data_IF_815323645980
#
_entry.id   IF_815323645980
#
_cell.length_a   1.000
_cell.length_b   1.000
_cell.length_c   1.000
_cell.angle_alpha   90.00
_cell.angle_beta   90.00
_cell.angle_gamma   90.00
#
_symmetry.space_group_name_H-M   'P 1'
#
loop_
_entity.id
_entity.type
_entity.pdbx_description
1 polymer ?
#
# COMPACT_ATOMS: atom_id res chain seq x y z
N UNK A 1 2.49 11.29 17.81
CA UNK A 1 1.98 10.50 16.93
C UNK A 1 1.32 9.47 17.67
N UNK A 2 -0.10 9.56 17.87
CA UNK A 2 -0.69 8.95 18.55
C UNK A 2 -2.58 9.40 18.40
N UNK A 3 -3.53 9.94 17.03
CA UNK A 3 -4.98 9.54 17.20
C UNK A 3 -5.57 8.57 16.15
N UNK A 4 -4.56 7.37 15.37
CA UNK A 4 -5.77 6.91 14.54
C UNK A 4 -4.98 5.73 15.16
N UNK A 5 -4.30 4.75 16.08
CA UNK A 5 -3.83 3.90 16.70
C UNK A 5 -5.20 3.63 17.76
N UNK A 6 -5.50 4.78 18.26
CA UNK A 6 -6.27 4.58 19.34
C UNK A 6 -8.03 4.54 19.15
N UNK A 7 -8.36 5.01 18.01
CA UNK A 7 -9.67 4.63 17.49
C UNK A 7 -10.48 3.69 16.67
N UNK A 8 -9.13 3.40 16.03
CA UNK A 8 -9.57 1.96 15.25
C UNK A 8 -9.35 0.95 16.65
N UNK A 9 -9.09 0.93 17.73
CA UNK A 9 -9.18 -0.31 18.75
C UNK A 9 -10.50 -0.55 19.21
N UNK A 10 -11.18 0.29 19.43
CA UNK A 10 -12.58 0.51 20.54
C UNK A 10 -13.30 -0.18 19.93
N UNK A 11 -13.68 -0.40 18.71
CA UNK A 11 -14.32 -1.41 18.00
C UNK A 11 -14.33 -2.80 17.25
N UNK A 12 -12.67 -2.93 17.66
CA UNK A 12 -11.99 -3.93 16.85
C UNK A 12 -12.80 -5.35 16.42
N UNK A 13 -13.33 -6.06 17.80
CA UNK A 13 -13.61 -7.47 18.01
C UNK A 13 -15.25 -7.77 17.14
N UNK A 14 -16.11 -6.61 17.15
CA UNK A 14 -16.87 -6.71 16.33
C UNK A 14 -17.31 -6.32 15.21
N UNK A 15 -16.50 -5.02 14.62
CA UNK A 15 -16.21 -5.01 13.03
C UNK A 15 -15.03 -5.43 12.39
N UNK A 16 -14.52 -6.29 12.98
CA UNK A 16 -13.27 -7.08 12.15
C UNK A 16 -14.15 -8.75 11.69
N UNK A 17 -15.10 -8.84 12.68
CA UNK A 17 -15.89 -10.08 12.45
C UNK A 17 -16.84 -10.01 11.36
N UNK A 18 -17.93 -8.75 11.20
CA UNK A 18 -18.42 -8.19 10.56
C UNK A 18 -17.99 -7.86 9.36
N UNK A 19 -16.69 -7.19 9.44
CA UNK A 19 -16.06 -6.89 7.79
C UNK A 19 -15.39 -8.29 6.93
N UNK A 20 -15.17 -9.12 8.10
CA UNK A 20 -14.72 -10.11 7.34
C UNK A 20 -15.96 -11.02 7.05
N UNK A 21 -16.80 -11.02 7.62
CA UNK A 21 -18.12 -11.90 7.02
C UNK A 21 -19.01 -11.67 6.01
N UNK A 22 -18.86 -9.92 5.43
CA UNK A 22 -19.23 -9.26 3.94
C UNK A 22 -18.58 -9.52 3.65
N UNK A 23 -16.96 -9.07 3.36
CA UNK A 23 -15.73 -9.44 2.02
C UNK A 23 -14.89 -10.40 2.20
N UNK A 24 -15.15 -11.69 3.11
CA UNK A 24 -13.96 -12.56 3.34
C UNK A 24 -13.11 -12.19 3.66
N UNK A 25 -12.58 -10.96 3.98
CA UNK A 25 -11.01 -10.88 4.11
C UNK A 25 -11.34 -9.88 5.12
N UNK A 26 -10.11 -10.01 6.14
CA UNK A 26 -9.12 -9.77 7.43
C UNK A 26 -9.49 -7.62 7.18
N UNK A 27 -9.59 -7.04 8.25
CA UNK A 27 -9.34 -5.30 7.56
C UNK A 27 -8.30 -4.87 7.38
N UNK A 28 -7.57 -5.88 8.13
CA UNK A 28 -5.92 -5.64 8.19
C UNK A 28 -5.45 -6.32 6.65
N UNK A 29 -5.89 -7.35 5.89
CA UNK A 29 -5.75 -7.68 4.43
C UNK A 29 -6.36 -6.64 3.52
N UNK A 30 -7.35 -5.96 4.04
CA UNK A 30 -7.83 -4.81 2.91
C UNK A 30 -7.32 -3.49 3.07
N UNK A 31 -7.02 -2.98 4.36
CA UNK A 31 -5.67 -1.81 4.39
C UNK A 31 -4.92 -2.09 3.54
N UNK A 32 -3.98 -3.40 3.62
CA UNK A 32 -2.56 -3.38 2.99
C UNK A 32 -3.11 -3.71 1.62
N UNK A 33 -4.29 -4.25 0.64
CA UNK A 33 -4.56 -3.82 -0.58
C UNK A 33 -4.57 -2.64 -1.14
N UNK A 34 -5.43 -1.80 -0.29
CA UNK A 34 -5.82 -0.28 -0.47
C UNK A 34 -4.35 0.22 -0.61
N UNK A 35 -3.51 0.00 0.03
CA UNK A 35 -2.08 0.55 0.28
C UNK A 35 -1.14 0.32 -0.80
N UNK A 36 -1.39 -1.05 -1.40
CA UNK A 36 -0.44 -1.47 -2.41
C UNK A 36 -1.08 -1.04 -3.72
N UNK A 37 -2.93 -1.07 -4.07
CA UNK A 37 -2.90 -0.58 -5.34
C UNK A 37 -3.30 0.79 -5.77
N UNK A 38 -2.81 1.72 -4.23
CA UNK A 38 -2.56 3.21 -3.96
C UNK A 38 -0.94 3.29 -4.66
N UNK A 39 -0.17 2.76 -3.88
CA UNK A 39 1.53 2.42 -4.31
C UNK A 39 1.48 1.65 -5.96
N UNK A 40 0.57 1.07 -6.95
CA UNK A 40 0.73 0.64 -7.90
C UNK A 40 0.48 2.10 -8.59
N UNK A 41 -0.27 2.78 -8.63
CA UNK A 41 -1.08 3.82 -9.50
C UNK A 41 -0.24 5.20 -8.94
N UNK A 42 0.87 5.28 -8.41
CA UNK A 42 1.96 6.17 -8.00
C UNK A 42 3.20 5.72 -8.65
N UNK A 43 3.73 4.47 -8.76
CA UNK A 43 4.74 3.75 -9.30
C UNK A 43 4.48 3.87 -10.82
N UNK A 44 3.47 4.14 -11.45
CA UNK A 44 3.24 4.42 -12.74
C UNK A 44 3.70 5.55 -13.09
N UNK A 45 4.31 6.92 -12.33
CA UNK A 45 4.62 7.87 -12.54
C UNK A 45 6.28 7.49 -12.32
N UNK A 46 6.96 7.60 -13.57
CA UNK A 46 8.54 6.97 -13.40
C UNK A 46 9.12 8.35 -12.91
N UNK A 47 9.03 9.08 -12.48
CA UNK A 47 9.32 10.06 -11.15
C UNK A 47 8.91 10.32 -10.41
N UNK A 48 8.36 8.70 -9.80
CA UNK A 48 8.32 8.94 -8.45
C UNK A 48 9.67 8.03 -7.72
N UNK A 49 9.78 8.40 -6.78
CA UNK A 49 11.04 7.47 -5.74
C UNK A 49 10.00 6.80 -5.00
N UNK A 50 10.79 5.32 -4.98
CA UNK A 50 9.98 4.28 -4.06
C UNK A 50 10.56 4.48 -2.82
N UNK A 51 10.50 5.20 -2.37
CA UNK A 51 10.63 5.68 -0.82
C UNK A 51 9.88 6.54 -0.80
N UNK A 52 9.52 7.52 -1.50
CA UNK A 52 8.09 8.75 -1.41
C UNK A 52 7.17 8.06 -1.09
N UNK A 53 7.46 6.95 -2.23
CA UNK A 53 5.46 6.44 -2.86
C UNK A 53 5.53 5.59 -1.27
N UNK A 54 6.47 4.72 -0.39
CA UNK A 54 6.56 3.83 0.72
C UNK A 54 5.91 5.22 1.81
N UNK A 55 6.30 5.99 2.11
CA UNK A 55 6.08 7.22 3.45
C UNK A 55 4.40 7.23 2.72
N UNK A 56 4.33 7.72 1.55
CA UNK A 56 2.92 8.01 1.68
C UNK A 56 1.69 7.15 1.29
N UNK A 57 2.49 5.82 1.46
CA UNK A 57 1.22 4.80 1.31
C UNK A 57 1.35 3.87 2.78
N UNK A 58 2.18 4.75 3.77
CA UNK A 58 2.14 4.48 4.99
C UNK A 58 3.21 3.65 5.48
N UNK A 59 4.34 3.50 5.04
CA UNK A 59 5.09 2.50 5.66
C UNK A 59 6.35 3.03 5.57
N UNK A 60 7.02 3.83 6.62
CA UNK A 60 8.50 3.95 7.07
C UNK A 60 9.78 3.12 6.96
N UNK A 61 9.57 1.66 7.05
CA UNK A 61 10.80 1.03 6.66
C UNK A 61 10.34 0.61 5.40
N UNK A 62 11.02 1.20 4.26
CA UNK A 62 11.14 0.90 2.29
C UNK A 62 11.34 -0.41 2.61
N UNK A 63 12.45 -0.90 3.13
CA UNK A 63 12.56 -2.45 2.97
C UNK A 63 11.45 -3.51 3.05
N UNK A 64 11.32 -3.41 4.55
CA UNK A 64 9.66 -4.21 4.54
C UNK A 64 8.29 -3.60 3.45
N UNK A 65 8.29 -2.47 3.09
CA UNK A 65 7.50 -2.31 1.64
C UNK A 65 7.01 -2.93 0.61
N UNK A 66 9.21 -2.51 0.36
CA UNK A 66 9.22 -3.30 -1.08
C UNK A 66 8.86 -5.26 -1.00
N UNK A 67 9.68 -5.41 0.36
CA UNK A 67 8.84 -7.09 -0.05
C UNK A 67 7.29 -7.15 0.18
N UNK A 68 6.61 -6.75 0.88
CA UNK A 68 5.34 -6.87 1.10
C UNK A 68 4.76 -6.47 -0.49
N UNK A 69 5.00 -5.64 -0.96
CA UNK A 69 4.47 -5.52 -2.02
C UNK A 69 5.37 -6.27 -3.31
N UNK A 70 6.25 -6.85 -3.27
CA UNK A 70 6.94 -7.79 -4.29
C UNK A 70 6.23 -9.22 -4.16
N UNK A 71 5.71 -9.61 -2.61
CA UNK A 71 4.83 -10.88 -2.13
C UNK A 71 3.65 -10.67 -2.86
N UNK A 72 2.69 -9.49 -2.98
CA UNK A 72 1.56 -8.91 -3.63
C UNK A 72 0.92 -9.14 -4.80
N UNK A 73 2.29 -8.41 -5.46
CA UNK A 73 2.51 -8.08 -6.64
C UNK A 73 3.15 -8.94 -7.73
N UNK A 74 4.40 -9.97 -7.19
CA UNK A 74 5.18 -10.62 -8.22
C UNK A 74 6.51 -9.83 -8.21
N UNK A 75 6.63 -8.58 -8.33
CA UNK A 75 7.95 -8.13 -8.48
C UNK A 75 8.00 -7.32 -7.84
N UNK A 76 9.44 -6.14 -7.81
CA UNK A 76 9.74 -4.97 -6.88
C UNK A 76 8.80 -3.97 -7.44
N UNK A 77 8.86 -3.23 -6.10
CA UNK A 77 8.13 -1.73 -6.46
C UNK A 77 9.48 -1.10 -7.76
N UNK A 78 10.52 -1.29 -7.74
CA UNK A 78 11.49 -0.66 -9.31
C UNK A 78 10.75 -1.35 -10.32
N UNK A 79 11.19 -2.81 -10.08
CA UNK A 79 10.56 -3.40 -11.60
C UNK A 79 9.30 -2.76 -12.14
N UNK A 80 8.66 -2.79 -11.41
CA UNK A 80 6.70 -2.37 -11.25
C UNK A 80 6.90 -0.79 -12.45
N UNK A 81 7.74 0.08 -11.77
CA UNK A 81 7.92 1.64 -12.20
C UNK A 81 8.54 0.90 -13.67
N UNK A 82 9.95 0.51 -13.38
CA UNK A 82 10.22 0.30 -15.05
C UNK A 82 9.52 -0.06 -16.08
N UNK A 83 8.79 -0.94 -15.93
CA UNK A 83 7.52 -1.40 -16.88
C UNK A 83 6.97 -0.14 -17.63
N UNK A 84 6.65 0.62 -16.55
CA UNK A 84 6.13 1.80 -17.33
C UNK A 84 6.98 3.04 -18.11
N UNK A 85 7.00 2.85 -19.08
CA UNK A 85 7.91 4.17 -19.91
C UNK A 85 7.49 6.06 -19.11
N UNK A 86 8.23 6.14 -19.55
CA UNK A 86 8.52 7.97 -18.92
C UNK A 86 7.39 8.95 -20.16
N UNK A 87 6.47 8.57 -19.51
CA UNK A 87 5.15 8.90 -20.27
C UNK A 87 4.99 10.73 -20.22
N UNK A 88 6.29 11.38 -19.48
CA UNK A 88 5.72 12.58 -19.02
C UNK A 88 7.34 13.45 -19.64
N UNK A 89 8.09 12.86 -19.80
CA UNK A 89 9.45 13.40 -20.49
C UNK A 89 9.10 14.19 -21.21
N UNK A 90 7.91 14.76 -22.12
CA UNK A 90 8.05 15.47 -23.03
C UNK A 90 7.18 17.22 -22.52
N UNK A 91 7.04 17.27 -21.09
CA UNK A 91 6.57 18.29 -20.35
C UNK A 91 7.73 19.29 -19.22
#
# INVERSE_FOLDING_TARGET
MGSVASEVYLSAGYATSLFKKETGMSIMDYIIKVRIDTAKKMLQNHNSRVSEVSYKVGYENIAYFSSLFKNMVGITPKEYRDCYPNLFSEF
#
